data_IF_267289325896
#
_entry.id   IF_267289325896
#
_cell.length_a   1.000
_cell.length_b   1.000
_cell.length_c   1.000
_cell.angle_alpha   90.00
_cell.angle_beta   90.00
_cell.angle_gamma   90.00
#
_symmetry.space_group_name_H-M   'P 1'
#
loop_
_entity.id
_entity.type
_entity.pdbx_description
1 polymer ?
#
# COMPACT_ATOMS: atom_id res chain seq x y z
N UNK A 1 -2.63 22.97 -7.09
CA UNK A 1 -3.02 22.59 -5.64
C UNK A 1 -2.91 23.62 -4.21
N UNK A 2 -4.69 23.04 -3.63
CA UNK A 2 -4.29 24.14 -2.47
C UNK A 2 -4.22 23.08 -1.45
N UNK A 3 -3.36 23.42 -0.17
CA UNK A 3 -3.58 22.65 1.30
C UNK A 3 -4.56 22.64 1.29
N UNK A 4 -5.35 21.31 2.18
CA UNK A 4 -6.44 21.23 3.32
C UNK A 4 -6.37 21.22 4.32
N UNK A 5 -7.26 22.46 4.62
CA UNK A 5 -7.30 22.56 6.60
C UNK A 5 -7.04 21.38 6.97
N UNK A 6 -6.44 20.85 8.09
CA UNK A 6 -6.84 19.23 8.96
C UNK A 6 -8.34 19.27 8.97
N UNK A 7 -9.03 20.09 9.13
CA UNK A 7 -10.45 20.14 9.91
C UNK A 7 -11.11 19.35 9.06
N UNK A 8 -11.21 19.92 7.80
CA UNK A 8 -11.86 19.71 6.19
C UNK A 8 -11.28 18.60 6.11
N UNK A 9 -9.76 17.90 6.16
CA UNK A 9 -9.75 16.96 5.70
C UNK A 9 -10.19 15.77 7.32
N UNK A 10 -10.35 16.08 8.11
CA UNK A 10 -10.51 14.65 9.10
C UNK A 10 -11.98 14.83 8.70
N UNK A 11 -13.16 16.13 8.16
CA UNK A 11 -14.59 16.00 8.19
C UNK A 11 -14.63 14.81 6.97
N UNK A 12 -14.26 14.79 5.89
CA UNK A 12 -13.73 13.85 4.74
C UNK A 12 -13.76 12.25 5.17
N UNK A 13 -12.59 12.45 5.91
CA UNK A 13 -12.09 11.31 6.80
C UNK A 13 -13.30 10.35 7.51
N UNK A 14 -14.05 10.87 8.47
CA UNK A 14 -15.07 10.67 8.97
C UNK A 14 -16.47 10.63 8.24
N UNK A 15 -16.79 11.49 7.09
CA UNK A 15 -17.99 11.66 5.99
C UNK A 15 -18.38 10.70 5.18
N UNK A 16 -16.97 10.66 4.17
CA UNK A 16 -17.03 10.66 2.70
C UNK A 16 -16.06 9.15 2.53
N UNK A 17 -15.02 8.80 3.87
CA UNK A 17 -14.12 7.76 3.17
C UNK A 17 -15.29 6.16 3.49
N UNK A 18 -15.16 5.30 2.60
CA UNK A 18 -15.79 3.96 3.34
C UNK A 18 -14.81 3.36 4.31
N UNK A 19 -15.58 2.65 5.34
CA UNK A 19 -14.73 1.95 6.50
C UNK A 19 -14.22 0.40 6.47
N UNK A 20 -13.52 -0.32 7.01
CA UNK A 20 -12.65 0.76 7.54
C UNK A 20 -11.72 1.25 6.59
N UNK A 21 -10.80 2.43 7.81
CA UNK A 21 -9.92 2.92 6.72
C UNK A 21 -8.81 1.94 6.96
N UNK A 22 -7.93 2.23 5.43
CA UNK A 22 -6.73 1.40 5.65
C UNK A 22 -5.29 2.59 5.85
N UNK A 23 -4.67 2.28 7.43
CA UNK A 23 -3.76 2.55 7.41
C UNK A 23 -2.65 1.47 7.13
N UNK A 24 -1.50 2.80 7.08
CA UNK A 24 -0.21 1.92 6.60
C UNK A 24 1.21 2.68 6.57
N UNK A 25 2.19 2.37 7.25
CA UNK A 25 3.52 3.56 7.17
C UNK A 25 4.28 2.72 6.04
N UNK A 26 4.02 4.04 5.20
CA UNK A 26 5.12 3.66 3.92
C UNK A 26 6.35 4.35 3.96
N UNK A 27 7.65 2.90 3.90
CA UNK A 27 9.20 3.03 3.99
C UNK A 27 9.27 3.07 2.55
N UNK A 28 10.06 4.01 2.14
CA UNK A 28 10.78 4.00 0.85
C UNK A 28 12.30 3.65 0.95
N UNK A 29 12.69 2.61 -0.31
CA UNK A 29 13.99 2.39 -0.31
C UNK A 29 14.81 2.39 -1.57
N UNK A 30 16.02 3.25 -2.07
CA UNK A 30 16.72 2.91 -3.27
C UNK A 30 17.39 1.85 -2.96
N UNK A 31 16.84 1.05 -4.07
CA UNK A 31 18.29 -0.09 -4.30
C UNK A 31 18.19 -0.43 -5.71
N UNK A 32 19.21 -0.73 -6.10
CA UNK A 32 19.67 -1.09 -7.94
C UNK A 32 19.20 0.13 -9.06
N UNK A 33 19.17 1.44 -7.95
CA UNK A 33 18.57 2.57 -9.27
C UNK A 33 16.84 2.17 -9.29
N UNK A 34 16.26 1.54 -8.55
CA UNK A 34 14.60 1.26 -8.26
C UNK A 34 14.46 1.78 -6.95
N UNK A 35 12.88 2.33 -7.05
CA UNK A 35 12.32 2.59 -5.26
C UNK A 35 11.31 1.59 -4.87
N UNK A 36 11.55 0.75 -4.18
CA UNK A 36 11.06 0.20 -3.58
C UNK A 36 10.19 0.91 -2.36
N UNK A 37 8.87 0.69 -2.68
CA UNK A 37 8.08 1.13 -1.17
C UNK A 37 7.31 -0.01 -0.40
N UNK A 38 7.61 -0.09 0.87
CA UNK A 38 7.00 -0.59 1.46
C UNK A 38 6.06 -0.69 2.82
N UNK A 39 5.26 -1.04 2.21
CA UNK A 39 3.60 -0.69 2.46
C UNK A 39 3.82 -1.68 4.22
N UNK A 40 3.64 -0.85 5.51
CA UNK A 40 3.29 -2.04 6.84
C UNK A 40 2.08 -1.54 7.18
N UNK A 41 0.97 -2.47 7.15
CA UNK A 41 -0.32 -1.96 7.49
C UNK A 41 -0.93 -2.34 8.81
N UNK A 42 -1.52 -1.41 9.28
CA UNK A 42 -1.53 -1.43 11.00
C UNK A 42 -3.66 -1.50 10.81
N UNK A 43 -3.98 -1.44 11.68
CA UNK A 43 -5.44 -1.81 11.89
C UNK A 43 -6.13 -3.21 11.62
N UNK A 44 -7.52 -3.01 11.13
CA UNK A 44 -7.99 -4.25 10.76
C UNK A 44 -6.76 -5.02 9.13
N UNK A 45 -5.67 -4.22 8.53
CA UNK A 45 -4.90 -5.01 8.17
C UNK A 45 -2.97 -5.39 8.51
N UNK A 46 -3.46 -5.32 10.07
CA UNK A 46 -2.21 -5.27 10.38
C UNK A 46 -1.60 -6.65 10.41
N UNK A 47 -0.25 -6.92 10.11
CA UNK A 47 0.49 -8.15 10.20
C UNK A 47 0.91 -8.28 8.57
N UNK A 48 0.09 -7.64 7.53
CA UNK A 48 0.32 -7.14 5.99
C UNK A 48 1.79 -6.28 5.76
N UNK A 49 2.30 -6.77 5.66
CA UNK A 49 3.73 -6.00 4.94
C UNK A 49 3.73 -6.38 3.09
N UNK A 50 3.92 -5.10 2.21
CA UNK A 50 3.67 -5.40 0.72
C UNK A 50 4.76 -4.35 0.47
N UNK A 51 5.53 -5.03 -0.11
CA UNK A 51 6.41 -4.22 -1.17
C UNK A 51 6.41 -3.85 -2.58
N UNK A 52 6.01 -2.62 -3.40
CA UNK A 52 5.89 -2.46 -4.44
C UNK A 52 6.75 -1.64 -5.30
N UNK A 53 7.31 -1.97 -6.26
CA UNK A 53 8.21 -1.33 -6.95
C UNK A 53 7.95 -0.74 -8.57
N UNK A 54 8.79 0.28 -8.40
CA UNK A 54 7.92 0.93 -9.92
C UNK A 54 9.14 0.99 -10.87
N UNK A 55 8.47 0.19 -12.05
CA UNK A 55 9.56 0.28 -13.18
C UNK A 55 8.90 1.03 -14.11
N UNK A 56 10.19 1.37 -15.13
CA UNK A 56 9.76 2.51 -16.36
C UNK A 56 9.07 1.77 -17.54
N UNK A 57 9.16 0.24 -17.66
CA UNK A 57 8.40 -0.81 -18.32
C UNK A 57 8.09 -1.92 -18.05
N UNK A 58 6.76 -2.98 -18.49
CA UNK A 58 6.75 -4.34 -17.80
C UNK A 58 8.06 -4.86 -18.29
N UNK A 59 8.72 -4.29 -19.13
CA UNK A 59 9.88 -5.64 -19.76
C UNK A 59 11.16 -5.14 -18.71
N UNK A 60 11.20 -4.19 -18.01
CA UNK A 60 12.51 -3.54 -17.51
C UNK A 60 12.88 -5.11 -16.27
N UNK A 61 14.17 -5.54 -16.73
CA UNK A 61 14.58 -6.45 -15.74
C UNK A 61 15.22 -5.81 -14.59
N UNK A 62 15.26 -6.69 -13.38
CA UNK A 62 15.40 -6.18 -11.82
C UNK A 62 16.01 -7.25 -11.44
N UNK A 63 16.88 -7.75 -10.13
CA UNK A 63 17.21 -7.92 -9.38
C UNK A 63 15.85 -8.27 -8.25
N UNK A 64 15.63 -9.53 -8.44
CA UNK A 64 14.45 -9.69 -6.88
C UNK A 64 15.12 -9.61 -5.60
N UNK A 65 14.93 -8.71 -4.80
CA UNK A 65 15.96 -8.91 -3.53
C UNK A 65 14.90 -10.11 -2.64
N UNK A 66 16.32 -10.85 -1.66
CA UNK A 66 15.65 -11.98 -1.47
C UNK A 66 15.16 -11.66 0.49
N UNK A 67 14.84 -10.54 0.70
CA UNK A 67 13.59 -10.17 1.29
C UNK A 67 12.05 -9.71 0.70
N UNK A 68 12.24 -10.32 -0.21
CA UNK A 68 10.89 -9.78 -1.01
C UNK A 68 10.45 -11.65 -1.01
N UNK A 69 9.15 -11.29 -0.79
CA UNK A 69 8.44 -12.79 -0.66
C UNK A 69 7.81 -12.97 -2.10
N UNK A 70 6.27 -13.70 -1.94
CA UNK A 70 5.60 -13.99 -3.33
C UNK A 70 5.46 -12.36 -4.22
N UNK A 71 5.37 -13.00 -5.84
CA UNK A 71 4.78 -11.62 -6.47
C UNK A 71 3.21 -12.02 -6.78
N UNK A 72 2.67 -10.74 -6.19
CA UNK A 72 1.60 -10.69 -6.35
C UNK A 72 0.64 -9.42 -6.57
N UNK A 73 1.36 -8.94 -7.62
CA UNK A 73 1.13 -7.60 -8.29
C UNK A 73 -0.33 -8.01 -9.01
N UNK A 74 -0.95 -9.23 -9.60
CA UNK A 74 -1.71 -9.49 -10.35
C UNK A 74 -3.18 -9.82 -9.46
N UNK A 75 -3.03 -9.73 -7.99
CA UNK A 75 -3.29 -10.74 -7.42
C UNK A 75 -4.66 -9.83 -6.81
N UNK A 76 -5.92 -10.00 -6.72
CA UNK A 76 -6.82 -8.89 -6.61
C UNK A 76 -7.44 -8.75 -4.80
N UNK A 77 -6.91 -9.83 -3.88
CA UNK A 77 -6.52 -9.74 -2.68
C UNK A 77 -6.24 -8.70 -2.09
N UNK A 78 -5.14 -8.40 -2.80
CA UNK A 78 -3.80 -7.27 -1.98
C UNK A 78 -4.53 -5.95 -2.97
N UNK A 79 -5.50 -5.63 -3.45
CA UNK A 79 -5.86 -4.28 -3.69
C UNK A 79 -6.33 -3.66 -2.82
N UNK A 80 -5.98 -2.45 -2.38
CA UNK A 80 -6.31 -1.68 -1.27
C UNK A 80 -8.03 -1.86 -1.46
N UNK A 81 -9.06 -1.75 -2.40
CA UNK A 81 -10.62 -1.64 -2.86
C UNK A 81 -10.59 -3.28 -1.93
N UNK A 82 -9.76 -3.91 -2.22
CA UNK A 82 -10.69 -5.23 -1.61
C UNK A 82 -10.18 -5.14 -0.26
N UNK A 83 -9.30 -4.54 0.33
CA UNK A 83 -8.63 -4.85 1.56
C UNK A 83 -9.42 -4.08 2.44
N UNK A 84 -10.03 -3.03 2.01
CA UNK A 84 -11.07 -2.49 2.82
C UNK A 84 -12.33 -3.54 2.89
N UNK A 85 -12.55 -4.00 2.06
CA UNK A 85 -13.60 -4.75 2.04
C UNK A 85 -13.41 -6.39 2.43
N UNK A 86 -12.31 -6.99 2.70
CA UNK A 86 -12.11 -8.13 3.29
C UNK A 86 -11.05 -7.78 3.79
N UNK A 87 -10.25 -7.38 4.96
CA UNK A 87 -9.79 -6.95 5.53
C UNK A 87 -8.47 -8.36 5.46
N UNK A 88 -7.12 -7.95 6.14
CA UNK A 88 -6.27 -9.24 5.51
C UNK A 88 -5.95 -9.96 7.14
N UNK A 89 -6.93 -9.23 8.15
CA UNK A 89 -7.13 -10.15 9.35
C UNK A 89 -7.96 -11.56 9.58
N UNK A 90 -9.38 -11.28 8.04
CA UNK A 90 -10.31 -11.60 8.12
C UNK A 90 -10.02 -13.07 6.73
N UNK A 91 -8.79 -13.20 6.24
CA UNK A 91 -8.36 -13.61 5.11
C UNK A 91 -8.80 -15.44 5.06
#
# INVERSE_FOLDING_TARGET
EYEIPTEDANLMLDNLCERPLIEKTRYKIALDGLTWEIDEFAGDNQGLIVAEVELQDENQQFEKPDWIGEEVSGDPRYFNSNLIKHPFMNW
#
